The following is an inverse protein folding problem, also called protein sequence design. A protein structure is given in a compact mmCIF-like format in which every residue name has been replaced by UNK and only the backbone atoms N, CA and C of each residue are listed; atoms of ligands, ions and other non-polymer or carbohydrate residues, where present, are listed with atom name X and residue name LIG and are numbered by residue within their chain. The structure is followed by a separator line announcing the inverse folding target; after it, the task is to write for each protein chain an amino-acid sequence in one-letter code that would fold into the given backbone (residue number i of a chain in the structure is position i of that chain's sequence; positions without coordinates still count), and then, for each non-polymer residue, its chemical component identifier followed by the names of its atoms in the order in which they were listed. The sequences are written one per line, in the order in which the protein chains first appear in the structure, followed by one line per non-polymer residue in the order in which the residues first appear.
data_IF_784564150592
#
_entry.id   IF_784564150592
#
_cell.length_a   1.000
_cell.length_b   1.000
_cell.length_c   1.000
_cell.angle_alpha   90.00
_cell.angle_beta   90.00
_cell.angle_gamma   90.00
#
_symmetry.space_group_name_H-M   'P 1'
#
loop_
_entity.id
_entity.type
_entity.pdbx_description
1 polymer ?
#
# COMPACT_ATOMS: atom_id res chain seq x y z
N UNK A 1 -38.88 0.50 -17.63
CA UNK A 1 -37.14 1.45 -17.83
C UNK A 1 -36.50 1.71 -17.30
N UNK A 2 -35.54 2.38 -17.69
CA UNK A 2 -34.30 2.55 -16.85
C UNK A 2 -34.58 3.77 -16.11
N UNK A 3 -34.44 4.34 -15.38
CA UNK A 3 -33.93 5.59 -13.85
C UNK A 3 -33.74 6.55 -14.79
N UNK A 4 -34.23 7.92 -14.34
CA UNK A 4 -33.79 9.23 -15.25
C UNK A 4 -31.92 8.90 -14.28
N UNK A 5 -31.94 8.83 -13.62
CA UNK A 5 -30.21 8.97 -12.67
C UNK A 5 -29.54 7.93 -13.16
N UNK A 6 -29.96 6.30 -13.68
CA UNK A 6 -29.24 5.42 -14.11
C UNK A 6 -28.72 6.65 -15.43
N UNK A 7 -29.57 6.69 -16.38
CA UNK A 7 -29.37 7.49 -18.04
C UNK A 7 -28.25 8.32 -17.69
N UNK A 8 -28.35 9.58 -16.90
CA UNK A 8 -27.20 10.67 -16.57
C UNK A 8 -25.91 10.18 -16.46
N UNK A 9 -25.96 9.11 -15.17
CA UNK A 9 -24.41 8.27 -14.92
C UNK A 9 -24.23 7.88 -16.21
N UNK A 10 -25.18 6.66 -16.81
CA UNK A 10 -24.77 6.25 -18.19
C UNK A 10 -23.83 7.37 -18.79
N UNK A 11 -24.21 8.58 -19.19
CA UNK A 11 -23.75 9.64 -20.33
C UNK A 11 -22.89 10.17 -19.58
N UNK A 12 -22.87 10.62 -18.13
CA UNK A 12 -21.64 10.91 -17.50
C UNK A 12 -20.54 10.20 -18.05
N UNK A 13 -20.59 8.64 -17.57
CA UNK A 13 -19.24 7.96 -17.78
C UNK A 13 -18.80 7.66 -18.97
N UNK A 14 -19.48 7.99 -20.02
CA UNK A 14 -19.19 7.71 -21.43
C UNK A 14 -18.12 9.03 -22.17
N UNK A 15 -17.92 9.66 -21.10
CA UNK A 15 -17.63 11.48 -21.53
C UNK A 15 -16.37 10.98 -20.75
N UNK A 16 -16.29 10.38 -19.23
CA UNK A 16 -15.23 9.95 -18.66
C UNK A 16 -14.72 8.65 -18.30
N UNK A 17 -14.55 7.56 -19.66
CA UNK A 17 -14.91 6.18 -19.34
C UNK A 17 -13.50 5.46 -18.63
N UNK A 18 -12.22 6.29 -18.13
CA UNK A 18 -11.38 6.16 -17.25
C UNK A 18 -11.79 5.90 -15.80
N UNK A 19 -13.08 6.11 -15.36
CA UNK A 19 -13.82 6.51 -14.20
C UNK A 19 -13.27 5.11 -14.05
N UNK A 20 -14.66 4.17 -14.65
CA UNK A 20 -15.17 2.72 -14.92
C UNK A 20 -13.91 1.86 -15.67
N UNK A 21 -12.91 2.60 -16.11
CA UNK A 21 -12.08 1.18 -16.65
C UNK A 21 -10.84 2.01 -17.10
N UNK A 22 -9.49 1.41 -16.56
CA UNK A 22 -8.42 2.27 -17.28
C UNK A 22 -8.09 1.65 -17.99
N UNK A 23 -7.50 1.78 -19.52
CA UNK A 23 -6.78 0.56 -20.11
C UNK A 23 -5.56 1.25 -21.00
N UNK A 24 -5.13 2.36 -20.53
CA UNK A 24 -3.89 2.80 -20.90
C UNK A 24 -3.50 3.88 -20.23
N UNK A 25 -2.19 4.46 -20.21
CA UNK A 25 -1.33 5.42 -19.41
C UNK A 25 -2.21 6.49 -19.61
N UNK A 26 -2.52 7.12 -20.48
CA UNK A 26 -2.90 8.58 -20.68
C UNK A 26 -4.40 8.39 -19.74
N UNK A 27 -4.98 7.10 -19.95
CA UNK A 27 -6.64 7.18 -18.40
C UNK A 27 -6.13 6.76 -17.37
N UNK A 28 -4.58 6.28 -17.25
CA UNK A 28 -4.16 6.23 -15.88
C UNK A 28 -3.59 8.11 -15.25
N UNK A 29 -2.89 8.51 -16.09
CA UNK A 29 -2.29 9.90 -15.70
C UNK A 29 -3.99 10.80 -15.23
N UNK A 30 -4.78 10.65 -16.27
CA UNK A 30 -5.64 11.46 -15.84
C UNK A 30 -7.13 11.09 -14.38
N UNK A 31 -6.82 9.52 -13.88
CA UNK A 31 -7.36 9.28 -13.13
C UNK A 31 -6.67 10.01 -11.79
N UNK A 32 -5.57 9.58 -11.84
CA UNK A 32 -4.99 10.56 -10.70
C UNK A 32 -4.56 11.89 -10.76
N UNK A 33 -5.34 12.85 -12.01
CA UNK A 33 -5.52 14.23 -12.08
C UNK A 33 -6.97 14.23 -11.07
N UNK A 34 -7.79 13.23 -11.82
CA UNK A 34 -8.97 13.43 -10.95
C UNK A 34 -8.97 13.43 -9.57
N UNK A 35 -8.31 12.07 -9.83
CA UNK A 35 -8.24 11.95 -7.62
C UNK A 35 -7.45 12.86 -6.94
N UNK A 36 -6.98 13.65 -7.46
CA UNK A 36 -6.19 15.15 -7.12
C UNK A 36 -7.25 16.11 -6.40
N UNK A 37 -7.83 15.77 -7.90
CA UNK A 37 -9.11 16.51 -7.70
C UNK A 37 -10.13 16.94 -6.42
N UNK A 38 -10.79 15.27 -6.24
CA UNK A 38 -11.59 14.93 -5.79
C UNK A 38 -11.09 14.68 -4.28
N UNK A 39 -10.10 14.69 -3.65
CA UNK A 39 -9.67 14.66 -2.39
C UNK A 39 -10.04 16.07 -1.77
N UNK A 40 -9.39 17.21 -2.71
CA UNK A 40 -10.06 18.61 -1.95
C UNK A 40 -11.00 18.63 -1.06
N UNK A 41 -12.31 17.93 -1.51
CA UNK A 41 -13.50 17.75 -0.62
C UNK A 41 -14.29 16.30 -0.96
N UNK A 42 -12.96 15.55 0.08
CA UNK A 42 -13.15 14.34 0.31
C UNK A 42 -14.62 13.50 0.27
N UNK A 43 -15.27 14.45 1.24
CA UNK A 43 -16.55 14.01 1.93
C UNK A 43 -17.90 14.39 1.01
N UNK A 44 -17.45 15.35 0.19
CA UNK A 44 -18.92 15.58 -0.81
C UNK A 44 -18.38 14.27 -2.13
N UNK A 45 -17.26 14.14 -2.33
CA UNK A 45 -16.68 13.03 -3.16
C UNK A 45 -16.53 11.44 -3.15
N UNK A 46 -16.71 10.94 -1.93
CA UNK A 46 -16.56 9.79 -1.68
C UNK A 46 -16.79 8.90 -2.81
N UNK A 47 -17.91 8.83 -2.90
CA UNK A 47 -18.19 8.25 -3.90
C UNK A 47 -17.63 8.03 -5.12
N UNK A 48 -17.31 8.52 -5.52
CA UNK A 48 -16.32 8.64 -7.03
C UNK A 48 -14.91 8.98 -6.39
N UNK A 49 -14.40 8.92 -5.58
CA UNK A 49 -12.85 7.87 -5.56
C UNK A 49 -13.20 7.07 -4.71
N UNK A 50 -13.98 6.44 -4.63
CA UNK A 50 -14.21 5.19 -4.18
C UNK A 50 -14.21 4.07 -5.06
N UNK A 51 -14.95 4.79 -6.53
CA UNK A 51 -15.00 3.97 -7.58
C UNK A 51 -13.84 4.02 -8.50
N UNK A 52 -13.24 5.48 -8.52
CA UNK A 52 -11.83 5.77 -9.08
C UNK A 52 -10.85 4.89 -8.52
N UNK A 53 -10.42 4.93 -7.34
CA UNK A 53 -9.43 4.02 -6.67
C UNK A 53 -9.60 2.48 -6.86
N UNK A 54 -10.61 2.39 -7.82
CA UNK A 54 -10.91 0.72 -7.39
C UNK A 54 -10.48 0.13 -8.85
N UNK A 55 -10.34 1.57 -10.01
CA UNK A 55 -10.18 1.22 -11.55
C UNK A 55 -8.57 1.70 -11.37
N UNK A 56 -8.00 2.72 -10.37
CA UNK A 56 -6.29 2.94 -10.25
C UNK A 56 -5.48 1.22 -9.85
N UNK A 57 -6.23 0.64 -8.65
CA UNK A 57 -5.58 -0.66 -8.23
C UNK A 57 -5.56 -1.06 -9.25
N UNK A 58 -6.89 -1.53 -10.01
CA UNK A 58 -6.76 -2.70 -11.22
C UNK A 58 -5.70 -2.37 -12.03
N UNK A 59 -5.43 -1.10 -12.59
CA UNK A 59 -4.31 -1.00 -13.58
C UNK A 59 -2.76 -1.28 -12.89
N UNK A 60 -2.93 -0.59 -11.74
CA UNK A 60 -1.63 -0.78 -11.04
C UNK A 60 -0.68 -2.21 -10.70
N UNK A 61 -1.91 -2.83 -10.43
CA UNK A 61 -2.09 -4.78 -10.27
C UNK A 61 -1.58 -5.32 -11.77
N UNK A 62 -1.70 -4.69 -12.83
CA UNK A 62 -1.74 -5.16 -14.06
C UNK A 62 -0.65 -4.80 -15.13
N UNK A 63 -0.65 -3.83 -14.93
CA UNK A 63 0.32 -2.81 -15.50
C UNK A 63 1.56 -3.35 -16.06
N UNK A 64 2.65 -3.39 -17.12
CA UNK A 64 3.81 -4.04 -17.10
C UNK A 64 4.81 -3.09 -16.23
N UNK A 65 3.99 -1.64 -16.23
CA UNK A 65 4.97 -0.80 -15.54
C UNK A 65 5.60 -0.94 -14.07
N UNK A 66 4.18 -1.89 -13.38
CA UNK A 66 4.23 -1.83 -12.08
C UNK A 66 4.98 -3.36 -11.79
N UNK A 67 4.87 -3.97 -12.87
CA UNK A 67 5.39 -5.30 -12.14
C UNK A 67 6.64 -5.40 -11.48
N UNK A 68 7.49 -4.70 -12.07
CA UNK A 68 9.10 -4.91 -10.66
C UNK A 68 8.35 -4.93 -9.54
N UNK A 69 8.05 -3.75 -9.33
CA UNK A 69 7.91 -3.18 -8.08
C UNK A 69 6.82 -4.33 -6.97
N UNK A 70 5.48 -4.63 -7.68
CA UNK A 70 4.42 -5.10 -7.59
C UNK A 70 5.73 -7.12 -6.89
N UNK A 71 6.17 -7.31 -7.82
CA UNK A 71 7.25 -8.48 -7.10
C UNK A 71 7.50 -8.15 -6.41
N UNK A 72 8.52 -7.23 -6.28
CA UNK A 72 9.67 -6.91 -5.01
C UNK A 72 8.32 -6.33 -3.51
N UNK A 73 7.30 -6.09 -3.69
CA UNK A 73 6.00 -5.87 -2.83
C UNK A 73 5.86 -7.28 -2.69
N UNK A 74 5.47 -7.96 -3.12
CA UNK A 74 4.76 -9.50 -2.38
C UNK A 74 6.41 -10.17 -2.08
N UNK A 75 7.37 -10.32 -2.74
CA UNK A 75 8.52 -11.37 -1.75
C UNK A 75 9.03 -10.52 -0.38
N UNK A 76 8.56 -8.82 -0.68
CA UNK A 76 8.82 -8.60 0.77
C UNK A 76 8.11 -9.12 1.91
N UNK A 77 8.65 -9.62 2.82
CA UNK A 77 8.25 -9.61 4.41
C UNK A 77 7.70 -8.62 5.12
N UNK A 78 6.26 -8.30 5.44
CA UNK A 78 5.49 -7.08 5.51
C UNK A 78 6.35 -6.81 7.40
N UNK A 79 6.61 -7.57 7.91
CA UNK A 79 6.74 -7.42 9.35
C UNK A 79 8.53 -6.94 9.63
N UNK A 80 9.40 -7.41 8.35
CA UNK A 80 10.35 -6.67 7.89
C UNK A 80 10.51 -5.52 7.36
N UNK A 81 9.57 -5.17 6.39
CA UNK A 81 9.24 -4.03 5.89
C UNK A 81 8.88 -3.16 7.11
N UNK A 82 8.29 -3.10 7.77
CA UNK A 82 7.73 -2.09 9.51
C UNK A 82 8.94 -1.72 9.96
N UNK A 83 9.38 -2.88 10.70
CA UNK A 83 10.54 -2.96 11.17
C UNK A 83 11.90 -1.88 10.67
N UNK A 84 11.94 -2.16 9.38
CA UNK A 84 12.87 -1.26 8.28
C UNK A 84 12.27 0.23 8.13
N UNK A 85 11.39 0.49 8.48
CA UNK A 85 10.66 1.78 8.43
C UNK A 85 10.89 2.49 9.97
N UNK A 86 10.67 1.87 11.00
CA UNK A 86 10.83 2.02 12.00
C UNK A 86 12.60 2.35 12.36
N UNK A 87 13.31 1.38 11.62
CA UNK A 87 14.88 1.66 12.02
C UNK A 87 15.21 3.27 11.26
N UNK A 88 14.75 3.13 9.74
CA UNK A 88 14.98 4.71 8.88
C UNK A 88 14.35 5.94 9.82
N UNK A 89 12.70 5.63 10.50
CA UNK A 89 12.38 6.67 11.17
C UNK A 89 12.87 7.41 12.55
N UNK A 90 13.50 6.32 13.45
CA UNK A 90 14.52 6.07 15.09
C UNK A 90 16.08 6.60 14.63
N UNK A 91 16.51 6.06 12.83
CA UNK A 91 17.76 6.13 13.38
C UNK A 91 18.33 5.33 13.76
N UNK A 92 17.69 3.80 13.72
CA UNK A 92 18.35 2.72 14.49
C UNK A 92 19.29 1.82 13.47
N UNK A 93 20.19 1.47 14.03
CA UNK A 93 21.19 0.25 13.62
C UNK A 93 20.71 -0.99 14.01
N UNK A 94 21.58 -1.79 13.31
CA UNK A 94 21.62 -3.40 13.73
C UNK A 94 21.51 -3.22 14.85
N UNK A 95 22.94 -2.83 15.74
CA UNK A 95 22.99 -2.78 17.30
C UNK A 95 21.75 -2.54 18.17
N UNK A 96 20.85 -1.74 17.95
CA UNK A 96 19.86 -0.81 18.70
C UNK A 96 19.01 -1.37 18.85
N UNK A 97 18.93 -2.62 18.73
CA UNK A 97 17.00 -3.89 18.44
C UNK A 97 17.82 -5.02 19.61
N UNK A 98 17.76 -4.44 20.45
CA UNK A 98 18.21 -5.79 21.70
C UNK A 98 17.30 -6.78 21.98
N UNK A 99 16.02 -6.31 21.33
CA UNK A 99 14.33 -7.07 21.25
C UNK A 99 14.84 -8.32 19.93
N UNK A 100 15.66 -8.12 19.29
CA UNK A 100 15.68 -9.51 18.23
C UNK A 100 17.27 -10.01 18.52
N UNK A 101 18.22 -9.59 19.66
CA UNK A 101 19.19 -10.37 20.11
C UNK A 101 20.32 -9.76 19.86
N UNK A 102 21.31 -10.69 19.33
CA UNK A 102 22.86 -10.34 18.86
C UNK A 102 22.50 -9.42 17.40
N UNK A 103 23.49 -8.69 17.10
CA UNK A 103 23.85 -7.71 16.09
C UNK A 103 23.73 -8.80 14.54
N UNK A 104 24.44 -10.10 14.86
CA UNK A 104 24.23 -10.76 13.47
C UNK A 104 22.83 -11.59 13.32
N UNK A 105 22.04 -11.98 14.63
CA UNK A 105 20.74 -12.26 14.61
C UNK A 105 19.89 -10.76 14.04
N UNK A 106 19.79 -10.19 14.43
CA UNK A 106 19.12 -8.85 14.17
C UNK A 106 19.57 -8.65 12.11
N UNK A 107 21.31 -8.72 11.26
CA UNK A 107 20.79 -8.48 10.16
C UNK A 107 20.17 -9.81 9.35
N UNK A 108 20.62 -10.87 10.07
CA UNK A 108 20.25 -12.01 9.41
C UNK A 108 18.45 -12.29 9.00
N UNK A 109 17.75 -11.22 10.15
CA UNK A 109 16.23 -11.39 10.15
C UNK A 109 15.79 -10.52 9.14
N UNK A 110 16.55 -9.25 9.30
CA UNK A 110 16.60 -8.00 8.17
C UNK A 110 16.46 -8.43 6.58
N UNK A 111 17.43 -8.98 6.73
CA UNK A 111 17.76 -9.63 5.08
C UNK A 111 17.42 -11.22 4.85
N UNK A 112 15.90 -11.28 5.53
CA UNK A 112 16.06 -12.89 5.40
C UNK A 112 16.00 -14.19 5.00
N UNK A 113 17.21 -14.38 6.05
CA UNK A 113 18.11 -15.13 6.02
C UNK A 113 16.82 -16.80 6.56
N UNK A 114 17.24 -17.75 5.98
CA UNK A 114 17.03 -18.80 5.64
C UNK A 114 16.13 -19.66 7.17
N UNK A 115 14.89 -19.34 7.65
CA UNK A 115 15.03 -19.96 8.66
C UNK A 115 14.72 -18.89 9.90
N UNK A 116 14.76 -17.78 9.48
CA UNK A 116 15.39 -16.42 10.20
C UNK A 116 13.98 -15.59 10.34
N UNK A 117 12.99 -15.49 10.94
CA UNK A 117 11.87 -14.60 10.79
C UNK A 117 11.35 -14.22 12.15
N UNK A 118 10.65 -12.86 12.04
CA UNK A 118 10.20 -12.31 13.46
C UNK A 118 9.22 -13.37 14.23
N UNK A 119 10.01 -13.73 15.48
CA UNK A 119 9.03 -14.15 16.50
C UNK A 119 7.84 -13.36 16.95
N UNK A 120 6.89 -13.90 17.47
CA UNK A 120 5.68 -13.55 18.66
C UNK A 120 6.04 -12.89 18.80
N UNK A 121 7.20 -12.86 20.15
CA UNK A 121 7.88 -12.50 21.07
C UNK A 121 9.16 -11.06 20.66
N UNK A 122 9.48 -11.40 19.43
CA UNK A 122 9.95 -10.22 18.73
C UNK A 122 9.02 -9.13 18.46
N UNK A 123 8.33 -9.50 17.76
CA UNK A 123 6.88 -8.75 17.61
C UNK A 123 6.10 -7.67 19.16
N UNK A 124 5.84 -8.62 19.83
CA UNK A 124 5.58 -8.11 20.66
C UNK A 124 6.29 -7.04 21.64
N UNK A 125 7.82 -7.56 21.58
CA UNK A 125 9.12 -6.33 22.45
C UNK A 125 9.00 -5.44 21.37
N UNK A 126 8.77 -5.25 20.30
CA UNK A 126 8.70 -4.21 19.39
C UNK A 126 7.91 -3.20 19.18
N UNK A 127 6.63 -4.26 19.31
CA UNK A 127 5.56 -3.39 19.81
C UNK A 127 5.39 -1.96 21.12
N UNK A 128 6.09 -3.14 21.99
CA UNK A 128 5.96 -2.55 22.61
C UNK A 128 7.02 -0.84 23.18
N UNK A 129 8.34 -1.35 22.26
CA UNK A 129 8.98 -0.45 22.26
C UNK A 129 8.70 0.91 21.55
N UNK A 130 8.21 0.95 20.23
CA UNK A 130 7.87 1.89 19.18
C UNK A 130 6.52 2.33 19.67
N UNK A 131 5.54 1.28 20.84
CA UNK A 131 3.91 2.31 21.29
C UNK A 131 3.15 1.66 19.89
N UNK A 132 3.62 1.17 19.50
CA UNK A 132 2.04 0.12 18.01
C UNK A 132 1.68 -1.15 18.20
N UNK A 133 0.82 -1.08 18.04
CA UNK A 133 0.47 -2.76 18.03
C UNK A 133 1.02 -3.65 17.15
N UNK A 134 1.45 -4.99 17.95
CA UNK A 134 2.56 -5.68 17.76
C UNK A 134 2.00 -6.76 16.04
N UNK A 135 0.36 -6.29 15.58
CA UNK A 135 -0.29 -6.87 14.36
C UNK A 135 0.63 -6.32 13.11
N UNK A 136 1.30 -5.24 13.02
CA UNK A 136 1.73 -4.65 11.93
C UNK A 136 3.01 -5.26 12.04
N UNK A 137 3.66 -6.40 12.53
CA UNK A 137 4.86 -7.24 12.20
C UNK A 137 4.58 -8.67 11.90
N UNK A 138 2.82 -8.88 12.18
CA UNK A 138 2.79 -10.22 11.71
C UNK A 138 3.19 -10.90 10.04
#
# INVERSE_FOLDING_TARGET
MLSPAFVEIREALSQVPFVAHIETQDDYERALELMDQLVDDYDANRLLIEILAVSIERWEDQATEFSDFNAAVAETDRGIAVLKTMMVQHGLGVADLPELGSKGNVSKILNGAEGKKLTRKHMEALGKRFGVSPVLFF
#
